data_IF_211850713121
#
_entry.id   IF_211850713121
#
_cell.length_a   1.000
_cell.length_b   1.000
_cell.length_c   1.000
_cell.angle_alpha   90.00
_cell.angle_beta   90.00
_cell.angle_gamma   90.00
#
_symmetry.space_group_name_H-M   'P 1'
#
loop_
_entity.id
_entity.type
_entity.pdbx_description
1 polymer ?
#
# COMPACT_ATOMS: atom_id res chain seq x y z
N UNK A 1 6.76 -11.72 4.51
CA UNK A 1 5.72 -11.57 3.59
C UNK A 1 4.63 -11.58 4.21
N UNK A 2 4.13 -9.63 4.60
CA UNK A 2 3.00 -9.10 5.17
C UNK A 2 2.28 -9.04 3.92
N UNK A 3 1.39 -9.82 3.77
CA UNK A 3 0.40 -9.56 2.83
C UNK A 3 -0.91 -8.72 3.38
N UNK A 4 -1.37 -7.70 2.74
CA UNK A 4 -2.05 -7.01 3.45
C UNK A 4 -3.36 -6.66 2.07
N UNK A 5 -3.81 -7.94 2.52
CA UNK A 5 -4.98 -7.42 1.76
C UNK A 5 -6.41 -6.74 1.76
N UNK A 6 -6.09 -5.46 1.43
CA UNK A 6 -7.55 -4.53 1.21
C UNK A 6 -8.80 -5.41 0.51
N UNK A 7 -9.38 -5.93 0.91
CA UNK A 7 -10.69 -5.97 0.29
C UNK A 7 -11.92 -5.27 0.85
N UNK A 8 -12.22 -4.24 0.12
CA UNK A 8 -13.12 -3.44 0.15
C UNK A 8 -14.74 -3.61 -0.67
N UNK A 9 -15.78 -4.63 -0.68
CA UNK A 9 -16.92 -4.83 -1.55
C UNK A 9 -17.43 -3.97 -2.05
N UNK A 10 -17.75 -3.95 -3.51
CA UNK A 10 -18.78 -3.46 -4.34
C UNK A 10 -20.34 -3.49 -4.23
N UNK A 11 -20.93 -1.84 -3.79
CA UNK A 11 -22.40 -1.79 -4.00
C UNK A 11 -22.81 -1.82 -5.23
N UNK A 12 -23.87 -2.63 -5.36
CA UNK A 12 -24.38 -3.04 -6.75
C UNK A 12 -25.35 -2.06 -6.82
N UNK A 13 -25.51 -1.07 -8.18
CA UNK A 13 -26.45 -0.65 -9.20
C UNK A 13 -26.63 -1.36 -9.81
N UNK A 14 -27.93 -2.04 -10.47
CA UNK A 14 -28.36 -2.27 -11.77
C UNK A 14 -28.30 -1.30 -12.98
N UNK A 15 -27.97 -2.25 -14.15
CA UNK A 15 -28.59 -1.57 -15.62
C UNK A 15 -27.81 -3.06 -16.33
N UNK A 16 -28.91 -3.25 -17.84
CA UNK A 16 -28.90 -4.60 -18.18
C UNK A 16 -28.65 -4.36 -19.61
N UNK A 17 -27.35 -4.31 -19.79
CA UNK A 17 -27.16 -4.80 -21.31
C UNK A 17 -25.56 -4.94 -21.58
N UNK A 18 -25.52 -6.42 -22.15
CA UNK A 18 -24.71 -7.24 -22.78
C UNK A 18 -23.21 -6.67 -21.63
N UNK A 19 -23.42 -7.39 -20.54
CA UNK A 19 -22.50 -7.13 -19.74
C UNK A 19 -21.88 -8.74 -20.29
N UNK A 20 -20.09 -8.73 -20.93
CA UNK A 20 -19.56 -9.79 -20.30
C UNK A 20 -19.64 -10.42 -19.26
N UNK A 21 -20.08 -11.36 -18.88
CA UNK A 21 -19.50 -12.09 -17.53
C UNK A 21 -18.59 -12.25 -17.28
N UNK A 22 -17.86 -11.40 -17.42
CA UNK A 22 -16.34 -11.44 -16.15
C UNK A 22 -17.51 -11.60 -15.22
N UNK A 23 -17.23 -12.93 -14.62
CA UNK A 23 -16.88 -13.29 -13.61
C UNK A 23 -15.83 -13.11 -12.80
N UNK A 24 -15.82 -12.32 -12.00
CA UNK A 24 -14.36 -11.46 -11.54
C UNK A 24 -14.02 -12.84 -10.89
N UNK A 25 -12.78 -13.66 -11.73
CA UNK A 25 -12.47 -15.02 -10.82
C UNK A 25 -11.34 -14.59 -9.61
N UNK A 26 -11.42 -15.12 -9.01
CA UNK A 26 -10.44 -14.43 -7.48
C UNK A 26 -9.09 -15.09 -8.07
N UNK A 27 -8.49 -14.00 -8.44
CA UNK A 27 -6.60 -14.05 -8.73
C UNK A 27 -5.92 -15.62 -7.99
N UNK A 28 -5.50 -16.23 -8.77
CA UNK A 28 -5.24 -17.51 -8.37
C UNK A 28 -3.56 -17.63 -8.90
N UNK A 29 -3.15 -17.01 -9.83
CA UNK A 29 -1.63 -17.10 -10.47
C UNK A 29 -1.06 -15.52 -9.79
N UNK A 30 0.59 -15.50 -10.12
CA UNK A 30 0.87 -14.22 -9.50
C UNK A 30 0.47 -13.30 -10.56
N UNK A 31 0.31 -13.73 -12.15
CA UNK A 31 -0.10 -13.21 -13.30
C UNK A 31 -1.29 -12.63 -13.11
N UNK A 32 -2.08 -13.35 -12.60
CA UNK A 32 -3.11 -12.58 -11.91
C UNK A 32 -3.68 -11.58 -11.23
N UNK A 33 -2.42 -11.16 -10.02
CA UNK A 33 -2.82 -10.40 -9.02
C UNK A 33 -1.97 -9.29 -10.20
N UNK A 34 -1.19 -9.72 -10.72
CA UNK A 34 -0.09 -8.47 -11.57
C UNK A 34 -0.97 -7.52 -11.82
N UNK A 35 -2.63 -8.08 -12.95
CA UNK A 35 -3.27 -7.33 -13.27
C UNK A 35 -4.07 -5.90 -13.04
N UNK A 36 -3.73 -6.14 -11.26
CA UNK A 36 -4.29 -5.11 -10.59
C UNK A 36 -2.94 -4.41 -9.31
N UNK A 37 -2.04 -5.00 -10.39
CA UNK A 37 -0.60 -4.12 -9.63
C UNK A 37 -0.51 -2.32 -9.82
N UNK A 38 -0.30 -1.93 -7.99
CA UNK A 38 -0.25 -0.77 -8.42
C UNK A 38 1.12 -0.47 -7.80
N UNK A 39 2.24 0.73 -7.88
CA UNK A 39 3.31 1.41 -7.15
C UNK A 39 3.14 2.39 -6.17
N UNK A 40 3.16 2.02 -4.91
CA UNK A 40 2.86 2.86 -3.57
C UNK A 40 4.54 3.71 -3.05
N UNK A 41 4.33 4.84 -2.62
CA UNK A 41 4.98 5.81 -2.42
C UNK A 41 4.53 6.10 -1.20
N UNK A 42 6.07 5.89 -0.34
CA UNK A 42 6.24 6.10 1.30
C UNK A 42 5.91 7.92 1.16
N UNK A 43 5.03 7.83 2.59
CA UNK A 43 4.62 8.95 3.39
C UNK A 43 5.29 9.34 4.16
N UNK A 44 6.58 10.36 3.47
CA UNK A 44 7.62 10.86 4.83
C UNK A 44 6.89 11.73 5.70
N UNK A 45 5.62 12.36 5.60
CA UNK A 45 5.18 12.92 6.55
C UNK A 45 4.55 12.39 7.72
N UNK A 46 4.41 11.15 7.67
CA UNK A 46 3.82 10.25 8.36
C UNK A 46 4.96 9.51 9.35
N UNK A 47 6.33 9.26 8.49
CA UNK A 47 7.47 8.38 9.19
C UNK A 47 7.53 8.77 10.30
N UNK A 48 7.80 7.47 11.31
CA UNK A 48 8.40 7.59 12.53
C UNK A 48 9.68 8.36 12.56
N UNK A 49 10.32 8.73 13.20
CA UNK A 49 11.85 9.52 13.48
C UNK A 49 12.56 8.77 13.15
N UNK A 50 12.62 7.21 13.58
CA UNK A 50 13.68 5.99 13.73
C UNK A 50 13.55 5.46 12.56
N UNK A 51 13.00 5.90 11.33
CA UNK A 51 12.85 5.30 9.77
C UNK A 51 13.43 5.96 9.48
N UNK A 52 14.18 5.32 8.75
CA UNK A 52 14.68 6.02 6.98
C UNK A 52 14.33 5.71 5.91
N UNK A 53 13.27 6.70 5.10
CA UNK A 53 13.39 6.30 3.43
C UNK A 53 13.87 6.47 3.02
N UNK A 54 14.30 5.59 1.61
CA UNK A 54 15.29 6.14 0.73
C UNK A 54 14.51 5.04 -0.81
N UNK A 55 15.14 5.48 -1.84
CA UNK A 55 15.27 4.49 -3.00
C UNK A 55 13.47 5.33 -3.58
N UNK A 56 13.41 6.99 -3.55
CA UNK A 56 12.74 7.48 -3.73
C UNK A 56 11.00 7.77 -3.18
N UNK A 57 11.38 7.32 -1.56
CA UNK A 57 10.47 6.60 -0.55
C UNK A 57 9.90 5.21 -0.73
N UNK A 58 10.52 4.59 -1.63
CA UNK A 58 9.94 3.01 -2.21
C UNK A 58 10.80 2.03 -0.66
N UNK A 59 11.88 2.70 -0.30
CA UNK A 59 12.37 1.86 0.97
C UNK A 59 12.05 1.71 2.05
N UNK A 60 12.00 1.68 3.41
CA UNK A 60 12.30 1.96 4.66
C UNK A 60 13.19 1.05 5.09
N UNK A 61 13.81 1.44 6.01
CA UNK A 61 14.76 1.06 6.87
C UNK A 61 15.11 1.47 8.39
N UNK A 62 14.89 0.44 9.45
CA UNK A 62 15.04 0.86 10.55
C UNK A 62 16.54 1.49 11.24
N UNK A 63 16.48 2.66 11.81
CA UNK A 63 17.81 3.32 11.68
C UNK A 63 17.93 3.75 13.33
N UNK A 64 19.42 3.50 13.83
CA UNK A 64 19.65 4.07 15.63
C UNK A 64 19.40 4.89 15.84
N UNK A 65 19.43 5.80 14.70
CA UNK A 65 19.46 7.52 14.69
C UNK A 65 17.89 8.06 14.05
N UNK A 66 17.63 9.39 15.16
CA UNK A 66 16.63 10.04 14.23
C UNK A 66 17.03 10.27 13.27
N UNK A 67 15.65 10.64 12.39
CA UNK A 67 15.43 11.49 11.02
C UNK A 67 15.16 12.86 11.37
N UNK A 68 16.08 13.99 10.79
CA UNK A 68 15.31 15.16 10.69
C UNK A 68 14.46 15.43 9.91
N UNK A 69 12.75 14.76 10.48
CA UNK A 69 11.99 15.35 9.74
C UNK A 69 11.14 16.41 10.16
N UNK A 70 10.35 17.31 9.66
CA UNK A 70 10.00 18.08 9.81
C UNK A 70 8.47 17.90 11.08
N UNK A 71 7.86 18.69 11.62
CA UNK A 71 6.92 18.26 12.89
C UNK A 71 5.51 18.02 11.48
N UNK A 72 4.81 17.39 11.69
CA UNK A 72 3.63 17.05 11.02
C UNK A 72 2.72 16.22 12.21
N UNK A 73 1.24 16.90 12.07
CA UNK A 73 0.06 15.94 12.71
C UNK A 73 0.07 14.68 12.69
N UNK A 74 0.04 14.49 11.32
CA UNK A 74 0.11 12.55 11.15
C UNK A 74 1.14 11.89 11.31
N UNK A 75 2.09 12.08 12.02
CA UNK A 75 3.73 11.62 12.10
C UNK A 75 3.36 10.55 13.18
N UNK A 76 3.58 9.27 12.95
CA UNK A 76 3.80 8.56 14.17
C UNK A 76 5.23 8.90 15.22
N UNK A 77 5.05 8.74 16.03
CA UNK A 77 5.79 9.15 17.35
C UNK A 77 5.53 7.69 18.47
N UNK A 78 5.28 7.04 18.51
CA UNK A 78 5.28 6.08 19.62
C UNK A 78 6.16 4.37 18.79
N UNK A 79 5.45 4.22 17.59
CA UNK A 79 5.97 3.01 16.93
C UNK A 79 6.31 3.16 15.67
N UNK A 80 7.66 2.78 15.57
CA UNK A 80 8.70 2.76 13.75
C UNK A 80 7.41 2.06 12.88
N UNK A 81 6.53 3.12 12.12
CA UNK A 81 5.62 3.19 11.54
C UNK A 81 5.50 4.17 10.47
N UNK A 82 5.05 3.86 9.24
CA UNK A 82 5.03 4.58 8.25
C UNK A 82 3.54 4.13 7.56
N UNK A 83 2.85 5.55 6.65
CA UNK A 83 1.83 5.24 5.88
C UNK A 83 2.36 5.26 3.71
N UNK A 84 1.49 4.80 3.06
CA UNK A 84 1.61 5.34 1.67
C UNK A 84 0.83 6.19 1.44
N UNK A 85 1.36 7.09 0.19
CA UNK A 85 0.07 8.36 -0.08
C UNK A 85 -0.78 8.17 -0.65
N UNK A 86 -0.84 7.45 -1.67
CA UNK A 86 -1.84 6.62 -2.02
C UNK A 86 -3.04 6.61 -1.60
N UNK A 87 -4.10 6.67 -1.15
CA UNK A 87 -5.41 6.24 -0.89
C UNK A 87 -6.04 5.20 -2.18
N UNK A 88 -5.97 3.61 -1.22
CA UNK A 88 -6.09 2.52 -2.71
C UNK A 88 -8.22 2.27 -1.90
N UNK A 89 -8.87 2.30 -3.24
CA UNK A 89 -9.74 2.36 -3.60
C UNK A 89 -10.18 1.27 -4.54
N UNK A 90 -10.95 0.02 -4.74
CA UNK A 90 -10.95 -1.16 -5.46
C UNK A 90 -10.09 -2.17 -5.09
N UNK A 91 -9.63 -2.88 -6.17
CA UNK A 91 -8.93 -3.58 -5.98
C UNK A 91 -7.13 -4.00 -6.63
N UNK A 92 -6.20 -3.34 -5.67
CA UNK A 92 -5.17 -2.97 -6.04
C UNK A 92 -4.15 -4.42 -4.75
N UNK A 93 -3.01 -4.45 -5.59
CA UNK A 93 -2.12 -5.57 -5.57
C UNK A 93 -0.68 -5.08 -5.08
N UNK A 94 -0.04 -4.88 -4.62
CA UNK A 94 1.57 -4.81 -4.66
C UNK A 94 2.72 -5.61 -3.67
N UNK A 95 4.12 -5.77 -3.79
CA UNK A 95 4.61 -6.52 -3.29
C UNK A 95 5.38 -5.78 -2.74
N UNK A 96 6.09 -6.29 -1.71
CA UNK A 96 7.48 -5.99 -0.94
C UNK A 96 8.13 -6.73 -0.42
N UNK A 97 9.64 -6.98 -1.35
CA UNK A 97 10.52 -7.33 -0.28
C UNK A 97 11.33 -7.28 1.63
N UNK A 98 11.11 -7.68 1.97
CA UNK A 98 11.13 -7.43 3.09
C UNK A 98 12.80 -8.36 3.67
N UNK A 99 13.45 -7.98 5.06
CA UNK A 99 14.67 -8.48 5.69
C UNK A 99 14.66 -7.86 6.87
N UNK A 100 14.93 -8.70 8.14
CA UNK A 100 14.91 -7.75 9.15
C UNK A 100 15.41 -8.82 10.27
#
# INVERSE_FOLDING_TARGET
MIIMKSFLGAHVSCDLSTVKEVHILEPRTREDFLQYSCQLTLAAYTADIGLRLSEENRKVTRVGQDQSYPGHPERFNIYPQVLCREGLSGRSYWEAEWSG
#
